data_IF_666630393939
#
_entry.id   IF_666630393939
#
_cell.length_a   1.000
_cell.length_b   1.000
_cell.length_c   1.000
_cell.angle_alpha   90.00
_cell.angle_beta   90.00
_cell.angle_gamma   90.00
#
_symmetry.space_group_name_H-M   'P 1'
#
loop_
_entity.id
_entity.type
_entity.pdbx_description
1 polymer ?
#
# COMPACT_ATOMS: atom_id res chain seq x y z
N UNK A 1 -25.08 18.74 -5.36
CA UNK A 1 -23.62 19.43 -4.75
C UNK A 1 -23.25 19.03 -3.61
N UNK A 2 -23.66 18.58 -2.56
CA UNK A 2 -22.72 18.21 -1.12
C UNK A 2 -21.86 17.01 -1.57
N UNK A 3 -22.66 15.94 -2.26
CA UNK A 3 -22.65 14.76 -2.42
C UNK A 3 -20.92 14.88 -3.43
N UNK A 4 -20.70 15.45 -4.30
CA UNK A 4 -19.71 15.39 -4.80
C UNK A 4 -18.81 16.09 -4.43
N UNK A 5 -19.39 17.19 -3.80
CA UNK A 5 -17.89 17.67 -2.94
C UNK A 5 -16.89 17.08 -2.00
N UNK A 6 -18.14 15.99 -0.88
CA UNK A 6 -17.54 14.53 -0.18
C UNK A 6 -16.65 13.97 -1.35
N UNK A 7 -16.90 13.53 -2.21
CA UNK A 7 -16.06 12.34 -3.14
C UNK A 7 -15.16 12.89 -3.34
N UNK A 8 -14.82 14.17 -3.78
CA UNK A 8 -13.52 14.89 -4.25
C UNK A 8 -12.87 15.15 -3.00
N UNK A 9 -13.43 15.23 -1.93
CA UNK A 9 -12.51 15.77 -0.69
C UNK A 9 -11.96 14.16 -0.16
N UNK A 10 -12.92 13.11 -0.25
CA UNK A 10 -12.23 12.11 0.24
C UNK A 10 -11.13 11.12 -1.03
N UNK A 11 -11.41 11.38 -2.29
CA UNK A 11 -10.09 11.03 -3.00
C UNK A 11 -8.84 11.94 -2.95
N UNK A 12 -9.48 12.83 -2.65
CA UNK A 12 -8.12 14.34 -2.33
C UNK A 12 -7.14 13.41 -0.97
N UNK A 13 -7.94 13.24 0.32
CA UNK A 13 -7.51 12.65 1.00
C UNK A 13 -6.75 11.27 1.18
N UNK A 14 -6.98 10.57 0.62
CA UNK A 14 -6.82 9.08 -0.30
C UNK A 14 -5.67 9.12 -1.02
N UNK A 15 -5.53 10.46 -1.73
CA UNK A 15 -4.19 10.70 -2.66
C UNK A 15 -3.01 11.04 -1.74
N UNK A 16 -3.35 12.05 -1.13
CA UNK A 16 -2.34 12.13 0.02
C UNK A 16 -1.99 11.30 0.88
N UNK A 17 -2.51 10.27 1.50
CA UNK A 17 -2.80 9.66 2.10
C UNK A 17 -1.15 8.33 0.96
N UNK A 18 -1.63 8.20 0.04
CA UNK A 18 -0.60 7.67 -0.72
C UNK A 18 0.64 7.86 -0.80
N UNK A 19 0.44 9.46 -1.24
CA UNK A 19 1.83 9.98 -1.28
C UNK A 19 2.39 9.95 -0.03
N UNK A 20 2.11 10.06 0.69
CA UNK A 20 2.90 9.57 2.18
C UNK A 20 3.46 8.33 1.94
N UNK A 21 2.76 7.28 1.99
CA UNK A 21 2.96 6.34 1.88
C UNK A 21 4.25 5.70 0.67
N UNK A 22 4.34 6.21 -0.56
CA UNK A 22 5.20 6.10 -0.53
C UNK A 22 6.37 6.78 -0.68
N UNK A 23 6.00 7.97 0.03
CA UNK A 23 7.25 8.90 0.54
C UNK A 23 8.32 7.58 1.39
N UNK A 24 7.22 7.48 2.76
CA UNK A 24 7.56 6.48 3.58
C UNK A 24 8.72 5.47 2.88
N UNK A 25 8.03 4.63 2.07
CA UNK A 25 8.57 3.54 1.34
C UNK A 25 9.97 4.07 1.18
N UNK A 26 9.91 5.06 0.44
CA UNK A 26 11.51 5.87 -0.32
C UNK A 26 12.17 5.88 0.40
N UNK A 27 11.92 6.38 1.72
CA UNK A 27 12.30 6.84 3.13
C UNK A 27 13.27 5.27 3.31
N UNK A 28 12.05 4.66 3.79
CA UNK A 28 12.75 2.98 4.28
C UNK A 28 13.97 2.75 3.86
N UNK A 29 13.61 2.89 2.12
CA UNK A 29 14.94 2.34 1.08
C UNK A 29 15.99 2.89 1.49
N UNK A 30 15.79 4.42 1.43
CA UNK A 30 17.22 5.10 1.81
C UNK A 30 17.86 4.88 3.20
N UNK A 31 17.11 4.35 4.15
CA UNK A 31 17.73 4.36 5.29
C UNK A 31 18.13 3.44 5.40
N UNK A 32 17.61 1.84 4.71
CA UNK A 32 18.31 0.72 4.54
C UNK A 32 19.59 0.45 4.29
N UNK A 33 19.51 1.21 3.19
CA UNK A 33 20.71 1.43 1.95
C UNK A 33 22.45 2.44 2.70
N UNK A 34 21.92 3.19 3.84
CA UNK A 34 22.56 4.20 4.81
C UNK A 34 23.01 3.12 5.55
N UNK A 35 21.98 2.33 6.28
CA UNK A 35 22.36 1.02 7.46
C UNK A 35 23.33 0.43 7.29
N UNK A 36 23.27 -0.25 5.97
CA UNK A 36 23.79 -1.47 5.26
C UNK A 36 25.07 -1.28 4.64
N UNK A 37 25.10 0.24 4.62
CA UNK A 37 26.57 0.48 3.60
C UNK A 37 27.64 0.76 5.27
N UNK A 38 26.58 1.57 6.47
CA UNK A 38 27.69 2.35 7.82
C UNK A 38 27.93 0.38 8.07
N UNK A 39 27.06 -0.38 8.44
CA UNK A 39 27.61 -1.69 9.11
C UNK A 39 28.88 -2.10 8.03
N UNK A 40 28.57 -2.52 6.62
CA UNK A 40 29.73 -2.54 5.59
C UNK A 40 30.76 -1.90 6.33
N UNK A 41 30.77 -0.97 5.90
CA UNK A 41 31.69 0.35 6.21
C UNK A 41 32.56 -0.17 7.68
N UNK A 42 31.83 0.04 9.08
CA UNK A 42 32.66 -0.40 10.31
C UNK A 42 32.70 -1.99 10.26
N UNK A 43 32.69 -2.69 9.56
CA UNK A 43 33.25 -4.13 9.52
C UNK A 43 34.32 -4.43 9.13
N UNK A 44 34.70 -3.18 7.65
CA UNK A 44 35.76 -3.10 6.99
C UNK A 44 37.00 -2.02 8.02
N UNK A 45 35.82 -1.00 8.34
CA UNK A 45 37.30 -0.12 8.72
C UNK A 45 37.69 -0.63 10.36
N UNK A 46 36.65 -1.01 11.23
CA UNK A 46 37.07 -1.38 12.47
C UNK A 46 36.34 -2.48 12.90
N UNK A 47 36.18 -3.52 12.04
CA UNK A 47 36.46 -4.93 12.45
C UNK A 47 35.26 -5.12 13.32
N UNK A 48 33.79 -4.09 13.88
CA UNK A 48 33.11 -4.49 14.43
C UNK A 48 31.54 -3.90 13.92
N UNK A 49 31.29 -5.19 13.66
CA UNK A 49 29.67 -5.21 12.82
C UNK A 49 28.65 -4.71 13.33
N UNK A 50 27.95 -4.31 13.11
CA UNK A 50 26.45 -3.69 14.04
C UNK A 50 25.21 -4.27 13.78
N UNK A 51 25.62 -5.89 14.81
CA UNK A 51 24.28 -6.73 14.44
C UNK A 51 23.19 -6.30 14.87
N UNK A 52 22.73 -5.01 15.53
CA UNK A 52 21.18 -4.92 15.12
C UNK A 52 20.67 -4.04 14.34
N UNK A 53 21.06 -4.03 12.89
CA UNK A 53 21.07 -3.19 11.94
C UNK A 53 20.17 -4.28 10.62
N UNK A 54 20.87 -5.67 11.27
CA UNK A 54 19.91 -6.58 10.67
C UNK A 54 18.42 -6.64 10.92
N UNK A 55 18.42 -7.12 12.40
CA UNK A 55 16.93 -6.81 12.99
C UNK A 55 16.01 -5.70 12.38
N UNK A 56 17.00 -4.75 12.81
CA UNK A 56 15.85 -3.30 12.17
C UNK A 56 15.28 -3.61 10.74
N UNK A 57 16.57 -3.52 10.18
CA UNK A 57 16.05 -3.61 8.33
C UNK A 57 14.83 -4.92 8.10
N UNK A 58 14.99 -6.22 8.79
CA UNK A 58 14.28 -7.71 8.42
C UNK A 58 12.71 -6.90 9.20
N UNK A 59 12.85 -6.31 10.57
CA UNK A 59 11.17 -6.42 11.12
C UNK A 59 10.39 -4.95 10.80
N UNK A 60 11.42 -3.90 10.30
CA UNK A 60 10.54 -2.36 10.16
C UNK A 60 11.21 -2.13 8.69
N UNK A 61 12.06 -1.99 8.70
CA UNK A 61 12.66 -1.39 6.95
C UNK A 61 11.87 -2.19 5.76
N UNK A 62 12.23 -3.08 6.06
CA UNK A 62 11.73 -4.36 5.07
C UNK A 62 10.48 -4.29 4.56
N UNK A 63 9.33 -4.59 5.70
CA UNK A 63 7.90 -5.09 5.65
C UNK A 63 7.75 -3.12 5.40
N UNK A 64 7.78 -2.48 5.66
CA UNK A 64 7.18 -0.89 5.57
C UNK A 64 7.81 -0.50 4.00
N UNK A 65 8.84 -0.51 3.70
CA UNK A 65 9.72 -0.56 2.34
C UNK A 65 8.18 -1.44 1.25
N UNK A 66 8.29 -2.61 1.26
CA UNK A 66 7.64 -3.63 0.68
C UNK A 66 5.99 -3.20 0.90
N UNK A 67 5.20 -2.64 2.05
CA UNK A 67 4.12 -2.87 1.81
C UNK A 67 3.48 -1.65 1.43
N UNK A 68 4.28 -0.32 2.16
CA UNK A 68 3.88 0.92 1.76
C UNK A 68 3.98 1.07 -0.13
N UNK A 69 5.00 0.91 -0.63
CA UNK A 69 5.72 0.81 -2.00
C UNK A 69 4.23 -0.54 -2.74
N UNK A 70 4.01 -1.06 -1.99
CA UNK A 70 2.94 -2.40 -3.01
C UNK A 70 1.98 -1.59 -2.93
N UNK A 71 1.35 -1.06 -1.93
CA UNK A 71 -0.35 -0.78 -2.02
C UNK A 71 -0.16 0.57 -2.76
N UNK A 72 1.21 1.34 -2.91
CA UNK A 72 0.84 2.39 -3.73
C UNK A 72 1.52 1.96 -5.58
N UNK A 73 2.05 1.04 -5.83
CA UNK A 73 1.98 0.11 -7.53
C UNK A 73 0.76 -0.26 -7.16
N UNK A 74 -0.28 -0.72 -6.29
CA UNK A 74 -1.10 -1.83 -7.07
C UNK A 74 -2.61 -0.71 -7.45
N UNK A 75 -2.38 0.72 -6.41
CA UNK A 75 -2.80 1.80 -6.92
C UNK A 75 -2.52 2.76 -8.02
N UNK A 76 -1.34 2.15 -8.47
CA UNK A 76 -0.68 2.78 -9.93
C UNK A 76 -0.95 1.93 -10.79
N UNK A 77 -1.42 0.93 -10.77
CA UNK A 77 -1.96 0.15 -11.57
C UNK A 77 -3.23 -0.43 -11.58
N UNK A 78 -4.30 0.40 -11.37
CA UNK A 78 -5.14 0.46 -10.70
C UNK A 78 -6.37 -0.53 -12.04
N UNK A 79 -5.72 -0.81 -12.55
CA UNK A 79 -6.83 -1.61 -13.77
C UNK A 79 -6.15 -3.45 -13.79
N UNK A 80 -5.07 -3.52 -13.23
CA UNK A 80 -4.42 -4.64 -13.13
C UNK A 80 -5.34 -6.07 -13.50
N UNK A 81 -5.39 -6.39 -14.42
CA UNK A 81 -5.98 -7.89 -15.49
C UNK A 81 -7.72 -7.66 -15.65
N UNK A 82 -8.57 -6.89 -15.39
CA UNK A 82 -9.78 -7.39 -16.06
C UNK A 82 -10.11 -5.98 -17.34
N UNK A 83 -9.41 -4.91 -17.69
CA UNK A 83 -9.66 -4.10 -18.52
C UNK A 83 -8.90 -5.18 -19.93
N UNK A 84 -8.07 -6.34 -19.58
CA UNK A 84 -7.56 -6.77 -20.87
C UNK A 84 -8.71 -7.52 -21.50
N UNK A 85 -9.47 -8.43 -20.62
CA UNK A 85 -10.66 -8.76 -21.06
C UNK A 85 -11.97 -8.03 -21.52
N UNK A 86 -11.95 -6.83 -20.66
CA UNK A 86 -13.14 -5.82 -20.75
C UNK A 86 -13.43 -4.74 -22.01
N UNK A 87 -11.74 -5.15 -22.37
CA UNK A 87 -11.49 -4.13 -23.85
C UNK A 87 -11.99 -4.71 -24.74
N UNK A 88 -12.54 -6.51 -24.85
CA UNK A 88 -13.17 -7.67 -26.09
C UNK A 88 -15.13 -7.00 -25.74
N UNK A 89 -15.63 -6.70 -24.93
CA UNK A 89 -16.67 -6.77 -23.73
C UNK A 89 -17.55 -5.14 -24.42
N UNK A 90 -18.43 -5.39 -24.64
CA UNK A 90 -19.50 -4.22 -24.98
C UNK A 90 -19.79 -2.96 -23.94
N UNK A 91 -19.99 -1.81 -24.52
CA UNK A 91 -20.12 -1.06 -23.48
C UNK A 91 -20.99 -0.97 -22.15
N UNK A 92 -22.04 -1.67 -22.34
CA UNK A 92 -22.71 -1.76 -21.13
C UNK A 92 -22.14 -2.91 -20.29
N UNK A 93 -21.31 -4.21 -20.57
CA UNK A 93 -21.04 -4.63 -19.80
C UNK A 93 -19.60 -4.34 -18.98
N UNK A 94 -18.91 -3.28 -19.42
CA UNK A 94 -17.59 -3.14 -19.22
C UNK A 94 -18.27 -2.56 -17.64
N UNK A 95 -19.30 -1.82 -17.54
CA UNK A 95 -19.29 -0.89 -16.85
C UNK A 95 -19.62 -1.97 -15.27
N UNK A 96 -20.06 -3.04 -15.69
CA UNK A 96 -20.74 -4.11 -14.56
C UNK A 96 -19.64 -4.89 -14.37
N UNK A 97 -18.53 -5.38 -15.23
CA UNK A 97 -17.25 -6.08 -14.64
C UNK A 97 -16.26 -5.15 -13.86
N UNK A 98 -16.25 -3.88 -13.94
CA UNK A 98 -15.62 -3.55 -13.65
C UNK A 98 -16.20 -2.75 -11.79
N UNK A 99 -17.25 -3.40 -11.60
CA UNK A 99 -17.99 -2.72 -10.53
C UNK A 99 -17.68 -3.98 -9.82
N UNK A 100 -17.76 -5.74 -10.31
CA UNK A 100 -17.95 -6.64 -9.89
C UNK A 100 -16.33 -7.23 -9.73
N UNK A 101 -15.67 -6.84 -10.19
CA UNK A 101 -13.86 -6.67 -9.90
C UNK A 101 -13.80 -6.12 -8.70
N UNK A 102 -14.47 -5.01 -8.34
CA UNK A 102 -13.82 -3.45 -7.33
C UNK A 102 -14.10 -3.91 -6.61
N UNK A 103 -15.52 -4.75 -6.18
CA UNK A 103 -16.34 -5.02 -5.14
C UNK A 103 -15.57 -6.39 -5.07
N UNK A 104 -15.14 -7.79 -5.59
CA UNK A 104 -14.54 -8.53 -5.35
C UNK A 104 -13.02 -8.46 -4.78
N UNK A 105 -12.10 -7.43 -4.84
CA UNK A 105 -10.62 -7.39 -4.89
C UNK A 105 -11.27 -6.24 -3.49
N UNK A 106 -12.05 -5.33 -3.42
CA UNK A 106 -12.69 -4.83 -1.81
C UNK A 106 -12.03 -5.84 -0.95
N UNK A 107 -13.37 -6.60 -1.06
CA UNK A 107 -14.05 -7.85 -0.46
C UNK A 107 -12.56 -8.40 0.49
N UNK A 108 -11.66 -9.24 -0.76
CA UNK A 108 -10.44 -10.01 -0.18
C UNK A 108 -9.64 -9.02 -0.13
N UNK A 109 -9.27 -7.57 -0.13
CA UNK A 109 -8.56 -6.99 0.89
C UNK A 109 -9.25 -6.35 2.38
N UNK A 110 -10.30 -6.58 2.08
CA UNK A 110 -10.92 -6.15 3.67
C UNK A 110 -10.70 -7.58 4.83
N UNK A 111 -11.00 -8.79 4.09
CA UNK A 111 -10.70 -9.84 4.56
C UNK A 111 -9.71 -10.04 5.09
N UNK A 112 -8.02 -9.74 4.30
CA UNK A 112 -6.91 -10.42 4.59
C UNK A 112 -6.63 -8.96 5.96
N UNK A 113 -7.13 -7.92 5.70
CA UNK A 113 -6.77 -6.89 6.27
C UNK A 113 -7.32 -6.98 8.33
N UNK A 114 -8.63 -8.13 8.20
CA UNK A 114 -9.09 -8.31 9.35
C UNK A 114 -8.29 -9.61 10.18
N UNK A 115 -7.51 -10.26 9.17
CA UNK A 115 -6.78 -11.70 9.83
C UNK A 115 -5.69 -11.14 9.70
N UNK A 116 -5.05 -9.84 9.37
CA UNK A 116 -3.25 -9.65 9.42
C UNK A 116 -4.07 -8.90 10.56
N UNK A 117 -4.74 -8.03 10.91
CA UNK A 117 -5.38 -6.88 12.23
C UNK A 117 -5.40 -7.98 13.59
N UNK A 118 -5.71 -9.03 13.24
CA UNK A 118 -6.46 -10.13 14.22
C UNK A 118 -4.68 -10.88 14.87
N UNK A 119 -3.75 -11.17 13.98
CA UNK A 119 -2.09 -11.60 13.92
C UNK A 119 -1.51 -10.55 14.57
N UNK A 120 -1.84 -9.25 14.35
CA UNK A 120 -0.94 -8.35 14.89
C UNK A 120 -1.68 -7.60 16.31
N UNK A 121 -2.84 -8.10 16.60
CA UNK A 121 -3.15 -8.01 18.51
C UNK A 121 -2.78 -8.98 19.17
N UNK A 122 -3.00 -10.22 18.18
CA UNK A 122 -2.34 -11.10 19.54
C UNK A 122 -0.95 -11.19 19.62
N UNK A 123 -0.17 -10.96 18.69
CA UNK A 123 1.00 -10.00 18.74
C UNK A 123 1.47 -9.21 20.08
N UNK A 124 0.91 -8.09 20.12
CA UNK A 124 0.57 -7.42 20.83
C UNK A 124 0.17 -7.84 22.25
N UNK A 125 -0.64 -8.45 22.34
CA UNK A 125 -1.12 -9.00 23.49
C UNK A 125 0.24 -9.93 24.37
N UNK A 126 0.23 -10.99 23.27
CA UNK A 126 1.87 -11.95 23.79
C UNK A 126 2.71 -11.18 23.94
N UNK A 127 2.96 -9.97 23.84
CA UNK A 127 4.05 -8.36 23.65
C UNK A 127 5.65 -10.12 23.04
N UNK A 128 5.13 -9.83 21.98
CA UNK A 128 6.26 -10.99 21.01
C UNK A 128 7.52 -10.64 20.89
N UNK A 129 8.66 -10.68 21.31
CA UNK A 129 10.24 -9.97 21.17
C UNK A 129 10.03 -10.89 20.02
N UNK A 130 11.41 -10.57 19.44
CA UNK A 130 12.23 -11.30 19.04
C UNK A 130 13.59 -11.49 19.12
N UNK A 131 13.73 -12.89 19.64
CA UNK A 131 15.20 -12.94 20.31
C UNK A 131 16.14 -12.64 19.11
N UNK A 132 17.27 -11.52 19.57
CA UNK A 132 18.42 -11.06 19.27
C UNK A 132 19.28 -10.58 19.82
N UNK A 133 19.85 -9.53 18.91
CA UNK A 133 20.87 -9.01 20.12
C UNK A 133 20.44 -8.12 20.97
N UNK A 134 19.26 -7.44 20.21
CA UNK A 134 18.30 -6.53 21.11
C UNK A 134 16.68 -7.31 21.56
N UNK A 135 15.75 -7.35 22.53
CA UNK A 135 14.66 -7.62 22.26
C UNK A 135 13.68 -6.40 21.32
N UNK A 136 13.74 -6.97 20.41
CA UNK A 136 13.03 -6.06 19.46
C UNK A 136 11.48 -6.56 19.59
N UNK A 137 10.73 -5.08 19.78
CA UNK A 137 8.85 -5.83 19.56
C UNK A 137 8.66 -5.97 17.91
N UNK A 138 8.21 -7.70 18.02
CA UNK A 138 7.57 -7.94 16.80
C UNK A 138 6.29 -7.17 15.87
N UNK A 139 5.18 -6.71 17.04
CA UNK A 139 3.87 -6.18 17.13
C UNK A 139 4.01 -4.79 15.81
N UNK A 140 4.83 -4.51 16.13
CA UNK A 140 4.71 -2.83 14.93
C UNK A 140 5.24 -3.22 13.60
N UNK A 141 5.86 -4.51 13.52
CA UNK A 141 5.85 -4.61 11.72
C UNK A 141 4.78 -5.51 11.52
N UNK A 142 4.15 -6.06 12.01
CA UNK A 142 3.06 -7.26 12.07
C UNK A 142 1.81 -6.38 11.43
N UNK A 143 1.74 -4.78 12.23
CA UNK A 143 0.86 -3.87 11.63
C UNK A 143 0.56 -2.94 10.67
N UNK A 144 1.95 -3.09 9.63
CA UNK A 144 2.70 -2.53 8.48
C UNK A 144 1.58 -3.32 7.44
N UNK A 145 1.23 -4.29 7.79
CA UNK A 145 0.50 -5.15 7.09
C UNK A 145 -0.64 -5.25 6.86
N UNK A 146 -1.68 -4.83 7.50
CA UNK A 146 -3.63 -4.35 7.85
C UNK A 146 -3.20 -3.35 7.49
N UNK A 147 -2.67 -2.40 7.76
CA UNK A 147 -2.42 -0.78 7.45
C UNK A 147 -2.25 -0.51 5.98
N UNK A 148 -1.43 -1.33 4.80
CA UNK A 148 -1.37 -1.34 3.89
C UNK A 148 -2.98 -1.88 2.97
N UNK A 149 -3.08 -2.83 3.91
CA UNK A 149 -4.35 -3.65 3.07
C UNK A 149 -5.66 -2.84 3.89
N UNK A 150 -5.63 -2.13 4.37
CA UNK A 150 -7.02 -1.32 4.68
C UNK A 150 -7.09 -0.23 3.85
N UNK A 151 -6.57 0.85 3.47
CA UNK A 151 -5.91 1.26 2.57
C UNK A 151 -6.60 1.28 0.98
N UNK A 152 -6.12 -0.42 0.60
CA UNK A 152 -6.75 -1.04 -1.01
C UNK A 152 -8.06 -1.39 0.01
N UNK A 153 -8.15 -1.78 0.50
CA UNK A 153 -9.99 -2.09 0.92
C UNK A 153 -10.37 -0.78 0.91
N UNK A 154 -10.11 0.46 1.64
CA UNK A 154 -10.84 1.63 1.68
C UNK A 154 -11.22 2.39 0.19
N UNK A 155 -9.84 2.28 -0.34
CA UNK A 155 -10.19 2.42 -2.17
C UNK A 155 -11.14 1.77 -3.25
N UNK A 156 -11.41 0.59 -2.91
CA UNK A 156 -11.72 -0.55 -3.64
C UNK A 156 -13.38 0.44 -3.33
N UNK A 157 -13.87 0.32 -2.30
CA UNK A 157 -15.29 0.83 -1.80
C UNK A 157 -15.50 2.36 -2.20
N UNK A 158 -14.31 3.06 -2.42
CA UNK A 158 -14.57 4.43 -3.44
C UNK A 158 -14.67 4.04 -5.01
N UNK A 159 -14.31 3.31 -5.05
CA UNK A 159 -14.48 3.04 -6.64
C UNK A 159 -15.28 2.60 -7.11
N UNK A 160 -16.36 1.76 -6.23
CA UNK A 160 -17.61 1.05 -5.96
C UNK A 160 -18.28 2.48 -6.14
N UNK A 161 -18.44 3.28 -4.88
CA UNK A 161 -19.11 4.39 -4.85
C UNK A 161 -19.17 5.78 -5.72
N UNK A 162 -18.19 5.36 -6.39
CA UNK A 162 -17.73 6.53 -7.60
C UNK A 162 -18.80 5.57 -9.44
N UNK A 163 -18.76 4.43 -9.21
CA UNK A 163 -19.09 3.92 -10.33
C UNK A 163 -20.74 3.48 -10.12
N UNK A 164 -21.34 3.90 -9.19
CA UNK A 164 -22.90 3.95 -8.58
C UNK A 164 -23.24 5.39 -9.09
N UNK A 165 -22.46 6.27 -8.91
CA UNK A 165 -22.69 7.42 -9.32
C UNK A 165 -22.79 8.12 -10.42
N UNK A 166 -22.95 7.67 -11.74
CA UNK A 166 -22.78 7.80 -13.20
C UNK A 166 -22.40 9.29 -13.42
N UNK A 167 -22.60 10.31 -12.30
CA UNK A 167 -22.26 11.63 -12.56
C UNK A 167 -20.74 12.32 -12.20
N UNK A 168 -20.16 11.76 -12.45
CA UNK A 168 -18.36 12.38 -11.95
C UNK A 168 -17.36 11.71 -13.50
N UNK A 169 -17.42 12.04 -14.55
CA UNK A 169 -16.68 12.44 -15.44
C UNK A 169 -15.59 12.75 -14.86
N UNK A 170 -14.60 11.78 -14.85
CA UNK A 170 -13.20 12.06 -14.27
C UNK A 170 -12.71 12.83 -14.84
N UNK A 171 -12.17 14.04 -15.36
CA UNK A 171 -11.19 14.54 -16.17
C UNK A 171 -10.44 14.15 -16.86
N UNK A 172 -9.95 13.95 -17.83
CA UNK A 172 -9.06 13.22 -19.03
C UNK A 172 -7.58 13.78 -18.29
N UNK A 173 -7.25 13.33 -17.07
CA UNK A 173 -5.82 13.88 -17.09
C UNK A 173 -4.44 13.07 -17.90
N UNK A 174 -4.91 12.30 -18.32
CA UNK A 174 -4.09 11.09 -19.21
C UNK A 174 -4.19 11.65 -20.88
N UNK A 175 -4.32 12.34 -21.40
CA UNK A 175 -4.99 13.05 -22.81
C UNK A 175 -3.47 13.71 -23.34
N UNK A 176 -3.03 14.23 -22.53
CA UNK A 176 -1.83 15.20 -22.83
C UNK A 176 -0.72 14.52 -22.55
N UNK A 177 -0.35 14.08 -22.40
CA UNK A 177 1.23 12.90 -22.62
C UNK A 177 1.09 11.84 -23.85
N UNK A 178 0.30 12.31 -24.82
CA UNK A 178 0.26 11.15 -26.18
C UNK A 178 1.04 12.02 -27.32
N UNK A 179 0.89 13.28 -27.28
CA UNK A 179 1.31 14.47 -28.16
C UNK A 179 2.32 14.92 -28.17
N UNK A 180 3.55 14.54 -27.43
CA UNK A 180 4.86 14.96 -27.53
C UNK A 180 5.81 13.48 -27.46
N UNK A 181 5.61 12.35 -28.19
CA UNK A 181 6.47 11.52 -28.84
C UNK A 181 5.52 11.09 -30.61
#
# INVERSE_FOLDING_TARGET
>A
MFAKAAILWLDRCLLRLDYLLAGAAAASVAIMMLLTSLDVGLRYALNSPLSWVYDVTMLYLLPAAFIFGFSFTLRSNNHINVDFFARWLPKPIRGYSSLITSLAAGAIFLYITIITAAVAWDAWVANEVMFGTLNWPIWPSKLIIPLGMALLSLRCFHSVLCSLIPSVELDPVHEHLTEEL
#
